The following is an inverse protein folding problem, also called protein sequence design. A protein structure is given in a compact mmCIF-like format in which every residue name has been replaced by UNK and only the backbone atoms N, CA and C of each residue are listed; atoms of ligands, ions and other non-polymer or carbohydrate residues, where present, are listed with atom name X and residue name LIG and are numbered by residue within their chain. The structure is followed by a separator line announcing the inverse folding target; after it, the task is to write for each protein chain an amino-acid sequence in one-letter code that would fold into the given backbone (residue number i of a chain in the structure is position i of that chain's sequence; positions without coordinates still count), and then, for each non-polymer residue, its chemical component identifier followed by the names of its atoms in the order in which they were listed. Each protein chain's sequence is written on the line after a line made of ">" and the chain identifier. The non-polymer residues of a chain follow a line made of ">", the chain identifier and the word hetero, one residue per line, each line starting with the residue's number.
data_IF_862254951108
#
_entry.id   IF_862254951108
#
_cell.length_a   1.000
_cell.length_b   1.000
_cell.length_c   1.000
_cell.angle_alpha   90.00
_cell.angle_beta   90.00
_cell.angle_gamma   90.00
#
_symmetry.space_group_name_H-M   'P 1'
#
loop_
_entity.id
_entity.type
_entity.pdbx_description
1 polymer ?
#
# COMPACT_ATOMS: atom_id res chain seq x y z
N UNK A 1 34.17 -14.58 -14.47
CA UNK A 1 32.91 -14.05 -14.81
C UNK A 1 32.90 -13.10 -13.61
N UNK A 2 32.80 -11.60 -13.85
CA UNK A 2 32.29 -10.61 -13.35
C UNK A 2 30.88 -10.92 -12.86
N UNK A 3 30.42 -10.80 -11.35
CA UNK A 3 29.38 -11.23 -10.66
C UNK A 3 29.05 -9.58 -10.48
N UNK A 4 27.88 -8.76 -11.53
CA UNK A 4 27.51 -7.56 -11.50
C UNK A 4 26.88 -7.54 -10.00
N UNK A 5 27.47 -6.24 -9.35
CA UNK A 5 26.71 -5.94 -8.12
C UNK A 5 25.75 -5.80 -8.31
N UNK A 6 24.59 -6.72 -7.73
CA UNK A 6 22.88 -6.50 -7.29
C UNK A 6 22.83 -5.59 -6.69
N UNK A 7 22.18 -4.63 -7.67
CA UNK A 7 21.87 -3.07 -6.66
C UNK A 7 20.40 -3.65 -6.80
N UNK A 8 20.38 -3.18 -5.43
CA UNK A 8 18.99 -3.28 -4.63
C UNK A 8 18.00 -2.65 -5.34
N UNK A 9 16.98 -2.75 -5.98
CA UNK A 9 15.87 -2.07 -6.92
C UNK A 9 15.61 -0.69 -6.00
N UNK A 10 15.40 -0.68 -4.83
CA UNK A 10 15.23 -0.32 -3.81
C UNK A 10 16.29 0.79 -3.55
N UNK A 11 17.53 0.37 -3.13
CA UNK A 11 18.71 1.82 -3.32
C UNK A 11 18.43 2.52 -4.58
N UNK A 12 18.08 1.84 -6.00
CA UNK A 12 18.28 2.65 -7.27
C UNK A 12 16.61 3.70 -7.17
N UNK A 13 15.95 3.29 -6.71
CA UNK A 13 14.94 3.99 -6.06
C UNK A 13 14.83 5.26 -5.29
N UNK A 14 15.49 4.87 -4.15
CA UNK A 14 15.46 6.13 -3.14
C UNK A 14 17.23 6.77 -3.58
N UNK A 15 17.42 6.46 -4.43
CA UNK A 15 18.86 7.26 -4.82
C UNK A 15 18.40 8.03 -6.17
N UNK A 16 17.45 7.92 -6.78
CA UNK A 16 17.04 8.55 -7.61
C UNK A 16 16.17 9.97 -6.72
N UNK A 17 17.25 10.99 -6.92
CA UNK A 17 16.30 12.27 -5.78
C UNK A 17 15.62 13.07 -6.75
N UNK A 18 15.53 12.76 -8.42
CA UNK A 18 14.59 13.76 -8.64
C UNK A 18 13.55 13.44 -8.02
N UNK A 19 12.40 14.55 -7.47
CA UNK A 19 11.39 14.68 -7.08
C UNK A 19 11.04 15.70 -7.97
N UNK A 20 10.17 15.35 -9.19
CA UNK A 20 9.82 16.87 -10.31
C UNK A 20 8.73 17.18 -9.35
N UNK A 21 7.84 16.59 -8.96
CA UNK A 21 6.69 17.66 -8.70
C UNK A 21 7.27 18.56 -7.01
N UNK A 22 8.17 18.29 -6.39
CA UNK A 22 8.62 19.05 -5.64
C UNK A 22 9.61 19.73 -6.01
N UNK A 23 10.14 19.95 -7.13
CA UNK A 23 11.21 21.20 -7.28
C UNK A 23 10.43 21.62 -7.96
N UNK A 24 8.80 21.38 -8.58
CA UNK A 24 8.39 22.26 -9.74
C UNK A 24 8.88 21.55 -11.15
N UNK A 25 9.72 20.64 -11.18
CA UNK A 25 9.82 20.17 -12.52
C UNK A 25 8.79 19.28 -12.84
N UNK A 26 8.63 19.52 -14.30
CA UNK A 26 7.53 18.51 -15.23
C UNK A 26 7.80 17.35 -14.96
N UNK A 27 7.10 16.03 -14.70
CA UNK A 27 7.09 15.03 -14.06
C UNK A 27 7.29 14.18 -15.59
N UNK A 28 6.65 14.54 -16.55
CA UNK A 28 6.45 14.07 -17.71
C UNK A 28 5.28 12.82 -17.42
N UNK A 29 4.79 12.85 -16.58
CA UNK A 29 3.77 11.86 -15.86
C UNK A 29 2.25 12.67 -16.34
N UNK A 30 0.99 12.20 -17.64
CA UNK A 30 -0.31 12.39 -18.06
C UNK A 30 -1.10 12.12 -16.81
N UNK A 31 -1.01 11.36 -16.46
CA UNK A 31 -2.35 10.89 -14.50
C UNK A 31 -1.47 9.68 -13.97
N UNK A 32 -2.08 9.72 -12.82
CA UNK A 32 -1.29 8.42 -11.58
C UNK A 32 -2.64 7.92 -11.23
N UNK A 33 -2.65 6.30 -11.22
CA UNK A 33 -4.00 5.56 -10.14
C UNK A 33 -2.70 5.39 -8.48
N UNK A 34 -3.24 5.54 -7.65
CA UNK A 34 -2.87 4.96 -6.38
C UNK A 34 -3.77 4.08 -5.97
N UNK A 35 -3.67 3.35 -5.41
CA UNK A 35 -4.52 1.61 -4.77
C UNK A 35 -4.61 1.45 -3.20
N UNK A 36 -5.17 1.99 -2.55
CA UNK A 36 -5.00 1.40 -0.86
C UNK A 36 -3.88 2.24 -0.35
N UNK A 37 -3.44 4.02 -0.91
CA UNK A 37 -2.22 4.16 -0.27
C UNK A 37 -3.02 5.70 0.64
N UNK A 38 -2.15 5.45 1.55
CA UNK A 38 -1.85 6.97 2.49
C UNK A 38 -0.34 7.09 2.89
N UNK A 39 -0.29 8.37 3.11
CA UNK A 39 1.13 9.30 3.57
C UNK A 39 0.44 9.63 5.18
N UNK A 40 -0.51 9.11 5.83
CA UNK A 40 -0.73 9.66 7.25
C UNK A 40 -1.70 8.40 7.40
N UNK A 41 -1.36 7.66 8.46
CA UNK A 41 -2.40 7.03 8.85
C UNK A 41 -2.84 7.26 10.94
N UNK A 42 -1.87 8.20 11.35
CA UNK A 42 -2.43 9.09 12.77
C UNK A 42 -4.18 9.29 12.65
N UNK A 43 -4.70 10.13 11.79
CA UNK A 43 -6.05 9.52 11.66
C UNK A 43 -7.09 8.52 11.57
N UNK A 44 -6.11 7.36 11.48
CA UNK A 44 -7.13 6.06 11.08
C UNK A 44 -6.87 5.42 12.18
N UNK A 45 -7.60 4.12 11.95
CA UNK A 45 -7.50 2.52 12.79
C UNK A 45 -6.71 2.06 12.08
N UNK A 46 -5.76 2.08 11.45
CA UNK A 46 -4.87 1.02 10.43
C UNK A 46 -4.72 -0.22 11.34
N UNK A 47 -5.09 -1.32 11.06
CA UNK A 47 -4.16 -2.33 11.53
C UNK A 47 -2.92 -2.39 10.56
N UNK A 48 -2.23 -1.83 9.89
CA UNK A 48 -0.69 -1.76 9.53
C UNK A 48 0.17 -1.93 10.62
N UNK A 49 -0.66 -0.63 12.19
CA UNK A 49 0.18 -0.48 13.28
C UNK A 49 0.51 -2.28 13.91
N UNK A 50 -0.02 -3.15 13.45
CA UNK A 50 0.14 -4.58 13.54
C UNK A 50 2.00 -5.11 13.41
N UNK A 51 2.75 -4.47 12.39
CA UNK A 51 3.43 -4.04 12.33
C UNK A 51 4.93 -3.51 13.06
N UNK A 52 4.22 -2.96 13.78
CA UNK A 52 4.91 -2.15 14.55
C UNK A 52 6.02 -1.99 15.73
N UNK A 53 5.50 -3.33 16.24
CA UNK A 53 5.92 -3.85 17.24
C UNK A 53 7.15 -4.84 17.00
N UNK A 54 7.31 -4.85 15.47
CA UNK A 54 8.63 -5.25 14.67
C UNK A 54 9.72 -4.02 14.26
N UNK A 55 9.24 -3.03 14.69
CA UNK A 55 10.39 -2.31 14.50
C UNK A 55 11.43 -1.87 15.38
N UNK A 56 11.26 -1.75 16.98
CA UNK A 56 12.38 -1.77 17.82
C UNK A 56 12.98 -3.38 18.20
N UNK A 57 12.58 -4.07 18.04
CA UNK A 57 13.59 -5.16 17.69
C UNK A 57 14.08 -5.53 16.54
N UNK A 58 13.73 -5.09 15.71
CA UNK A 58 14.47 -5.13 14.27
C UNK A 58 16.02 -4.73 14.42
N UNK A 59 15.66 -2.85 15.51
CA UNK A 59 16.59 -2.09 15.62
C UNK A 59 17.77 -2.16 16.68
N UNK A 60 17.07 -2.93 17.31
CA UNK A 60 17.90 -3.48 18.83
C UNK A 60 19.22 -4.89 18.34
N UNK A 61 18.46 -5.36 17.80
CA UNK A 61 18.92 -6.39 17.44
C UNK A 61 19.80 -6.40 16.08
N UNK A 62 19.74 -5.46 15.58
CA UNK A 62 20.88 -5.21 14.30
C UNK A 62 19.89 -6.02 13.30
N UNK A 63 18.62 -6.63 13.19
CA UNK A 63 18.37 -7.74 12.13
C UNK A 63 18.03 -6.46 10.80
N UNK A 64 18.82 -7.49 9.46
CA UNK A 64 18.94 -6.50 8.64
C UNK A 64 17.28 -6.40 7.59
N UNK A 65 16.52 -7.75 7.49
CA UNK A 65 15.58 -8.35 7.26
C UNK A 65 14.97 -8.64 7.80
N UNK A 66 12.92 -8.92 7.55
CA UNK A 66 12.19 -9.62 8.48
C UNK A 66 11.24 -10.32 7.80
N UNK A 67 11.46 -11.89 8.02
CA UNK A 67 10.76 -12.82 7.14
C UNK A 67 9.23 -12.87 7.02
N UNK A 68 8.70 -11.48 6.78
CA UNK A 68 7.36 -11.39 6.97
C UNK A 68 6.43 -12.58 6.18
N UNK A 69 6.88 -13.33 4.84
CA UNK A 69 6.60 -14.14 4.17
C UNK A 69 6.32 -15.63 4.97
N UNK A 70 7.51 -16.12 5.52
CA UNK A 70 7.15 -17.19 6.19
C UNK A 70 6.59 -16.98 7.50
N UNK A 71 6.35 -16.02 7.99
CA UNK A 71 5.66 -15.29 8.95
C UNK A 71 4.10 -15.83 8.63
N UNK A 72 3.95 -15.55 8.17
CA UNK A 72 2.31 -15.53 7.30
C UNK A 72 2.17 -16.61 7.21
N UNK A 73 3.04 -17.88 5.86
CA UNK A 73 2.93 -19.15 6.04
C UNK A 73 2.97 -19.74 7.19
N UNK A 74 3.81 -19.59 8.22
CA UNK A 74 3.57 -20.52 9.86
C UNK A 74 2.95 -20.60 10.18
N UNK A 75 1.75 -19.11 9.87
CA UNK A 75 0.36 -18.77 11.11
C UNK A 75 -0.47 -19.15 9.75
N UNK A 76 -0.71 -19.43 8.93
CA UNK A 76 -1.89 -19.89 7.83
C UNK A 76 -2.57 -21.15 8.22
N UNK A 77 -1.58 -22.23 8.81
CA UNK A 77 -2.52 -23.41 9.16
C UNK A 77 -3.80 -23.18 10.34
N UNK A 78 -2.89 -22.19 11.13
CA UNK A 78 -3.60 -21.87 12.20
C UNK A 78 -5.10 -20.70 11.87
N UNK A 79 -5.02 -19.83 10.82
CA UNK A 79 -6.02 -19.40 10.79
C UNK A 79 -7.49 -19.99 9.95
N UNK A 80 -6.41 -20.98 8.96
CA UNK A 80 -7.39 -21.93 8.47
C UNK A 80 -8.21 -23.19 8.57
N UNK A 81 -7.39 -23.78 9.09
CA UNK A 81 -8.29 -25.16 9.78
C UNK A 81 -8.24 -25.14 11.91
N UNK A 82 -9.34 -25.99 12.00
CA UNK A 82 -9.53 -26.06 13.47
C UNK A 82 -8.16 -25.58 14.15
N UNK A 83 -8.46 -24.99 15.61
CA UNK A 83 -9.71 -23.79 16.13
C UNK A 83 -9.59 -22.72 15.52
N UNK A 84 -8.99 -22.47 14.38
CA UNK A 84 -9.09 -20.94 14.15
C UNK A 84 -8.60 -19.89 14.39
N UNK A 85 -7.70 -20.64 15.41
CA UNK A 85 -7.03 -19.44 16.27
C UNK A 85 -6.47 -17.52 15.82
N UNK A 86 -6.16 -18.17 14.13
CA UNK A 86 -5.41 -16.81 13.57
C UNK A 86 -6.57 -16.21 12.53
N UNK A 87 -7.85 -17.06 12.10
CA UNK A 87 -9.13 -17.01 11.43
C UNK A 87 -8.99 -14.84 11.30
N UNK A 88 -8.66 -14.15 12.11
CA UNK A 88 -8.76 -12.57 12.00
C UNK A 88 -7.97 -11.66 11.39
N UNK A 89 -6.86 -12.75 10.90
CA UNK A 89 -6.19 -12.02 9.88
C UNK A 89 -6.68 -12.08 8.83
N UNK A 90 -7.36 -13.09 7.94
CA UNK A 90 -7.75 -12.88 6.92
C UNK A 90 -8.60 -11.87 6.33
N UNK A 91 -9.26 -10.96 7.34
CA UNK A 91 -9.94 -9.82 6.85
C UNK A 91 -9.13 -8.38 6.51
N UNK A 92 -8.00 -8.98 6.93
CA UNK A 92 -6.77 -8.09 6.77
C UNK A 92 -6.08 -8.04 5.36
N UNK A 93 -6.63 -9.00 4.29
CA UNK A 93 -5.69 -9.12 3.02
C UNK A 93 -7.37 -8.97 2.58
N UNK A 94 -8.57 -10.05 2.32
CA UNK A 94 -9.19 -9.95 1.09
C UNK A 94 -10.53 -9.65 2.20
N UNK A 95 -12.07 -9.18 1.73
CA UNK A 95 -13.13 -9.37 2.00
C UNK A 95 -13.41 -11.10 1.82
N UNK A 96 -14.75 -11.26 2.95
CA UNK A 96 -15.12 -12.60 2.49
C UNK A 96 -16.25 -12.84 0.68
N UNK A 97 -15.79 -13.98 0.46
CA UNK A 97 -15.95 -14.19 -0.83
C UNK A 97 -15.09 -13.62 -2.38
N UNK A 98 -14.18 -12.99 -1.94
CA UNK A 98 -13.86 -11.89 -2.70
C UNK A 98 -12.41 -12.86 -3.75
N UNK A 99 -11.58 -13.68 -2.90
CA UNK A 99 -10.57 -14.72 -3.60
C UNK A 99 -11.28 -15.81 -3.23
N UNK A 100 -10.70 -16.75 -4.28
CA UNK A 100 -11.41 -18.23 -3.73
C UNK A 100 -10.03 -18.86 -2.85
N UNK A 101 -10.73 -19.65 -1.93
CA UNK A 101 -9.73 -20.16 -0.68
C UNK A 101 -8.43 -20.69 -1.43
N UNK A 102 -8.20 -21.40 -2.59
CA UNK A 102 -6.96 -21.99 -3.16
C UNK A 102 -6.52 -20.75 -3.39
N UNK A 103 -6.60 -19.64 -3.96
CA UNK A 103 -6.07 -18.70 -4.45
C UNK A 103 -5.62 -17.56 -3.39
N UNK A 104 -6.32 -17.54 -2.28
CA UNK A 104 -6.18 -16.94 -0.68
C UNK A 104 -4.72 -17.66 -0.54
N UNK A 105 -5.17 -18.66 -0.55
CA UNK A 105 -3.83 -20.14 0.46
C UNK A 105 -3.25 -19.85 -0.36
N UNK A 106 -2.47 -19.71 -1.74
CA UNK A 106 -1.04 -19.29 -2.39
C UNK A 106 -0.64 -18.41 -1.84
N UNK A 107 -1.93 -17.17 -2.25
CA UNK A 107 -1.13 -15.54 -1.29
C UNK A 107 -0.52 -15.65 -0.17
N UNK A 108 -1.29 -16.24 0.43
CA UNK A 108 -0.74 -16.27 1.74
C UNK A 108 0.95 -17.16 2.34
N UNK A 109 0.79 -17.86 1.63
CA UNK A 109 1.73 -18.68 1.14
C UNK A 109 3.11 -18.61 0.50
N UNK A 110 3.00 -17.68 -0.35
CA UNK A 110 3.90 -17.73 -1.44
C UNK A 110 4.35 -16.27 -2.08
N UNK A 111 3.16 -15.37 -1.68
CA UNK A 111 3.39 -14.54 -2.35
C UNK A 111 4.24 -12.92 -1.83
N UNK A 112 4.51 -13.02 -0.61
CA UNK A 112 4.91 -12.45 0.76
C UNK A 112 6.52 -12.65 0.56
N UNK A 113 7.23 -11.76 0.61
CA UNK A 113 8.61 -11.81 0.57
C UNK A 113 9.18 -11.77 2.32
N UNK A 114 10.19 -11.55 2.33
CA UNK A 114 11.21 -10.51 2.84
C UNK A 114 11.42 -9.37 3.48
N UNK A 115 11.10 -8.44 4.53
CA UNK A 115 11.14 -7.49 4.08
C UNK A 115 12.34 -6.96 4.61
N UNK A 116 13.11 -5.39 4.16
CA UNK A 116 14.29 -5.04 4.62
C UNK A 116 13.55 -4.29 5.86
N UNK A 117 14.84 -4.42 7.38
CA UNK A 117 14.19 -3.46 8.59
C UNK A 117 14.27 -2.00 7.89
N UNK A 118 14.82 -1.73 7.38
CA UNK A 118 14.95 -0.19 7.43
C UNK A 118 13.50 0.30 6.47
N UNK A 119 13.25 -0.53 5.50
CA UNK A 119 11.76 -0.34 4.68
C UNK A 119 10.61 -0.18 6.17
N UNK A 120 10.41 -1.40 6.93
CA UNK A 120 9.38 -1.14 7.64
C UNK A 120 9.51 0.18 9.23
N UNK A 121 10.90 0.50 9.45
CA UNK A 121 11.33 1.58 10.42
C UNK A 121 11.11 2.84 9.63
N UNK A 122 11.05 3.07 8.21
CA UNK A 122 10.57 4.08 7.01
C UNK A 122 8.92 4.29 7.36
N UNK A 123 8.32 3.01 7.44
CA UNK A 123 6.80 2.87 7.35
C UNK A 123 6.25 3.06 8.25
N UNK A 124 7.14 2.92 9.50
CA UNK A 124 6.59 3.20 11.04
C UNK A 124 6.06 4.44 11.27
N UNK A 125 6.74 5.35 10.38
CA UNK A 125 6.98 6.88 10.51
C UNK A 125 4.92 7.48 9.62
N UNK A 126 4.66 6.84 9.04
CA UNK A 126 3.40 7.12 8.59
C UNK A 126 2.42 7.19 9.53
N UNK A 127 2.69 6.32 10.86
CA UNK A 127 1.70 6.56 12.18
C UNK A 127 2.26 7.75 12.86
N UNK A 128 2.88 8.31 12.79
CA UNK A 128 3.73 9.25 13.47
C UNK A 128 3.17 10.52 13.22
N UNK A 129 3.34 11.89 14.30
CA UNK A 129 2.95 13.24 13.50
C UNK A 129 3.95 13.90 12.52
N UNK A 130 3.48 14.27 11.19
CA UNK A 130 3.55 14.69 9.80
C UNK A 130 3.77 13.29 9.40
N UNK A 131 3.41 12.19 9.55
CA UNK A 131 3.40 10.79 8.27
C UNK A 131 4.58 10.49 7.98
N UNK A 132 4.76 9.55 6.99
CA UNK A 132 5.58 8.93 6.31
C UNK A 132 6.88 10.48 5.61
N UNK A 133 7.80 10.19 6.14
CA UNK A 133 9.09 10.59 6.41
C UNK A 133 10.10 9.83 5.44
N UNK A 134 11.00 10.62 4.91
CA UNK A 134 12.50 9.85 4.10
C UNK A 134 13.30 9.51 5.47
N UNK A 135 14.26 8.31 5.00
CA UNK A 135 15.39 7.97 5.97
C UNK A 135 16.00 8.88 6.99
N UNK A 136 16.31 10.32 6.58
CA UNK A 136 16.92 11.07 7.10
C UNK A 136 15.86 11.99 8.32
N UNK A 137 14.66 11.75 8.38
CA UNK A 137 13.31 12.18 9.02
C UNK A 137 13.20 13.32 8.58
N UNK A 138 13.79 14.29 7.28
CA UNK A 138 13.96 15.39 7.30
C UNK A 138 12.71 16.00 5.95
N UNK A 139 12.20 15.02 5.16
CA UNK A 139 11.23 15.34 4.18
C UNK A 139 10.44 14.44 4.23
N UNK A 140 9.08 15.01 4.59
CA UNK A 140 7.89 14.83 4.69
C UNK A 140 6.90 14.51 3.43
N UNK A 141 6.43 13.53 3.06
CA UNK A 141 6.13 13.43 1.69
C UNK A 141 4.87 13.84 1.39
N UNK A 142 4.24 13.98 2.71
CA UNK A 142 2.31 14.55 2.00
C UNK A 142 2.63 15.72 2.56
N UNK A 143 3.44 16.74 2.48
CA UNK A 143 3.65 18.20 2.70
C UNK A 143 3.88 18.49 1.23
N UNK A 144 4.22 17.88 -0.07
CA UNK A 144 4.46 17.96 -0.74
C UNK A 144 3.49 17.65 -1.80
N UNK A 145 2.58 16.61 -2.19
CA UNK A 145 1.68 16.46 -2.53
C UNK A 145 0.84 17.87 -2.92
N UNK A 146 0.37 18.70 -2.56
CA UNK A 146 -0.49 20.06 -3.48
C UNK A 146 0.96 20.89 -4.92
N UNK A 147 2.08 20.33 -4.84
CA UNK A 147 3.12 21.03 -5.74
C UNK A 147 2.91 19.93 -7.08
N UNK A 148 2.11 18.89 -7.01
CA UNK A 148 2.04 17.87 -8.32
C UNK A 148 0.56 18.55 -8.98
N UNK A 149 1.35 18.61 -10.21
CA UNK A 149 0.34 19.07 -11.40
C UNK A 149 -0.50 17.59 -12.29
N UNK A 150 0.01 16.66 -11.68
CA UNK A 150 -0.35 15.37 -11.98
C UNK A 150 -1.81 14.74 -11.39
N UNK A 151 -3.07 14.81 -12.56
CA UNK A 151 -4.25 14.25 -12.29
C UNK A 151 -4.04 12.95 -11.57
N UNK A 152 -4.61 12.89 -10.23
CA UNK A 152 -4.31 11.26 -9.80
C UNK A 152 -6.26 10.27 -9.26
N UNK A 153 -6.25 9.41 -9.77
CA UNK A 153 -7.45 8.73 -9.10
C UNK A 153 -6.91 8.07 -8.20
N UNK A 154 -7.51 8.16 -6.86
CA UNK A 154 -6.94 7.46 -5.93
C UNK A 154 -8.34 6.12 -5.54
N UNK A 155 -7.76 4.82 -5.24
CA UNK A 155 -8.43 4.45 -5.01
C UNK A 155 -8.57 3.19 -3.75
N UNK A 156 -9.96 2.76 -3.07
CA UNK A 156 -9.75 2.74 -1.48
C UNK A 156 -10.87 1.00 -1.74
N UNK A 157 -10.60 0.12 -0.85
CA UNK A 157 -11.43 -0.66 -0.66
C UNK A 157 -12.58 -0.16 0.26
N UNK A 158 -13.92 -0.59 0.67
CA UNK A 158 -14.58 -0.21 1.94
C UNK A 158 -14.95 -0.64 3.10
N UNK A 159 -13.50 -2.08 2.82
CA UNK A 159 -13.27 -2.89 4.09
C UNK A 159 -11.81 -2.95 4.38
N UNK A 160 -11.28 -2.13 3.75
CA UNK A 160 -9.74 -2.21 3.66
C UNK A 160 -9.19 -1.46 5.28
N UNK A 161 -8.99 -2.76 6.39
CA UNK A 161 -8.67 -2.65 7.51
C UNK A 161 -7.26 -1.76 7.43
N UNK A 162 -6.10 -2.27 6.13
CA UNK A 162 -4.68 -1.69 6.30
C UNK A 162 -4.99 -0.26 6.09
N UNK A 163 -5.76 -0.33 4.74
CA UNK A 163 -5.22 1.51 4.40
C UNK A 163 -6.88 1.76 3.81
N UNK A 164 -7.70 1.87 5.73
CA UNK A 164 -9.03 2.59 5.47
C UNK A 164 -9.17 3.69 4.46
N UNK A 165 -10.30 3.67 4.08
CA UNK A 165 -10.61 4.68 2.90
C UNK A 165 -10.62 5.79 3.47
N UNK A 166 -10.82 6.42 5.10
CA UNK A 166 -11.00 7.65 5.79
C UNK A 166 -9.22 7.76 5.69
N UNK A 167 -8.10 6.71 5.66
CA UNK A 167 -6.44 7.43 5.68
C UNK A 167 -6.50 7.87 3.82
N UNK A 168 -7.00 6.99 2.85
CA UNK A 168 -6.66 7.32 1.34
C UNK A 168 -7.14 8.99 1.38
N UNK A 169 -8.66 9.38 1.88
CA UNK A 169 -9.25 10.26 1.73
C UNK A 169 -8.35 11.50 2.32
N UNK A 170 -7.92 11.21 3.65
CA UNK A 170 -6.94 12.30 4.54
C UNK A 170 -5.65 12.33 3.80
N UNK A 171 -5.00 11.52 3.12
CA UNK A 171 -4.14 12.04 2.01
C UNK A 171 -4.39 12.88 0.90
N UNK A 172 -5.61 12.39 0.69
CA UNK A 172 -5.84 12.87 -1.13
C UNK A 172 -6.65 14.48 -0.87
N UNK A 173 -6.77 15.13 0.25
CA UNK A 173 -7.56 16.03 0.56
C UNK A 173 -6.01 17.32 -0.09
N UNK A 174 -4.88 16.66 0.22
CA UNK A 174 -3.36 17.42 0.47
C UNK A 174 -3.06 17.84 -1.37
N UNK A 175 -3.99 17.23 -2.13
CA UNK A 175 -3.65 17.48 -3.28
C UNK A 175 -4.91 18.38 -4.13
N UNK A 176 -4.27 19.15 -4.60
CA UNK A 176 -5.50 20.85 -5.48
C UNK A 176 -6.08 19.59 -6.48
N UNK A 177 -7.49 20.52 -5.82
CA UNK A 177 -8.67 20.18 -7.14
C UNK A 177 -8.71 20.92 -8.44
N UNK A 178 -8.79 20.66 -9.49
CA UNK A 178 -9.64 19.30 -9.67
C UNK A 178 -8.90 18.09 -10.29
N UNK A 179 -7.49 18.26 -9.64
CA UNK A 179 -6.32 17.46 -9.84
C UNK A 179 -6.82 15.31 -9.33
N UNK A 180 -7.85 15.94 -8.68
CA UNK A 180 -7.93 14.45 -7.35
C UNK A 180 -9.20 13.77 -7.87
N UNK A 181 -9.16 12.39 -8.39
CA UNK A 181 -10.88 12.14 -7.89
C UNK A 181 -10.57 10.44 -7.06
N UNK A 182 -11.41 11.05 -6.22
CA UNK A 182 -11.43 9.73 -5.14
C UNK A 182 -12.88 8.98 -5.62
N UNK A 183 -12.18 7.35 -5.42
CA UNK A 183 -13.16 5.93 -5.63
C UNK A 183 -12.86 5.21 -4.54
N UNK A 184 -14.16 4.86 -3.67
CA UNK A 184 -14.20 3.68 -2.91
C UNK A 184 -15.01 2.48 -3.47
N UNK A 185 -14.18 1.20 -3.98
CA UNK A 185 -15.03 0.26 -3.56
C UNK A 185 -15.99 -0.74 -3.09
N UNK A 186 -16.86 -1.02 -3.50
CA UNK A 186 -17.85 -1.75 -1.93
C UNK A 186 -19.16 -1.38 -2.00
N UNK A 187 -20.07 -2.19 -1.99
CA UNK A 187 -21.56 -1.75 -2.41
C UNK A 187 -22.33 -2.41 -1.32
N UNK A 188 -23.41 -1.79 -1.01
CA UNK A 188 -24.18 -2.23 0.08
C UNK A 188 -25.09 -3.40 -0.36
N UNK A 189 -24.90 -4.31 0.34
CA UNK A 189 -25.44 -5.56 -0.63
C UNK A 189 -25.19 -6.17 -1.38
N UNK A 190 -24.15 -5.91 -1.82
CA UNK A 190 -22.73 -6.30 -2.87
C UNK A 190 -21.69 -6.73 -3.05
N UNK A 191 -20.12 -6.61 -3.60
CA UNK A 191 -18.95 -6.94 -3.21
C UNK A 191 -18.93 -6.07 -2.13
N UNK A 192 -17.68 -7.02 -1.13
CA UNK A 192 -17.11 -6.06 -0.71
C UNK A 192 -15.25 -6.19 -1.08
N UNK A 193 -14.68 -4.82 -0.55
CA UNK A 193 -13.11 -4.82 -1.18
C UNK A 193 -12.32 -4.54 0.36
N UNK A 194 -11.50 -5.31 0.47
CA UNK A 194 -10.35 -5.23 1.36
C UNK A 194 -9.02 -4.94 0.63
N UNK A 195 -7.97 -4.96 1.51
CA UNK A 195 -6.53 -4.57 0.88
C UNK A 195 -6.38 -4.94 -0.04
N UNK A 196 -5.99 -6.02 -0.20
CA UNK A 196 -5.69 -6.94 -1.58
C UNK A 196 -6.41 -6.90 -2.67
N UNK A 197 -8.28 -6.92 -2.10
CA UNK A 197 -9.41 -7.24 -3.40
C UNK A 197 -8.91 -6.10 -4.22
N UNK A 198 -8.80 -5.16 -4.11
CA UNK A 198 -8.70 -4.25 -5.37
C UNK A 198 -7.48 -4.54 -6.48
N UNK A 199 -6.75 -5.02 -6.32
CA UNK A 199 -6.24 -6.03 -7.02
C UNK A 199 -6.22 -7.67 -7.25
N UNK A 200 -6.20 -8.24 -6.66
CA UNK A 200 -6.29 -9.90 -6.42
C UNK A 200 -7.74 -10.35 -6.95
N UNK A 201 -8.55 -9.81 -6.07
CA UNK A 201 -9.77 -10.62 -6.63
C UNK A 201 -10.33 -10.67 -7.50
N UNK A 202 -11.29 -11.53 -7.63
CA UNK A 202 -12.02 -12.27 -9.05
C UNK A 202 -12.59 -10.98 -9.58
N UNK A 203 -13.41 -10.61 -9.04
CA UNK A 203 -13.77 -9.05 -9.56
C UNK A 203 -13.12 -7.85 -10.08
N UNK A 204 -12.07 -7.71 -9.37
CA UNK A 204 -11.33 -6.58 -9.63
C UNK A 204 -11.42 -6.56 -11.38
N UNK A 205 -11.25 -7.66 -12.47
CA UNK A 205 -11.46 -7.30 -13.42
C UNK A 205 -12.16 -7.02 -14.26
N UNK A 206 -13.43 -6.65 -13.38
CA UNK A 206 -14.53 -6.38 -13.91
C UNK A 206 -15.03 -5.09 -13.22
N UNK A 207 -14.55 -4.86 -12.50
CA UNK A 207 -15.42 -3.37 -11.64
C UNK A 207 -13.78 -2.15 -11.30
N UNK A 208 -12.51 -2.81 -10.94
CA UNK A 208 -11.45 -2.18 -10.33
C UNK A 208 -10.85 -1.48 -11.47
N UNK A 209 -10.32 -2.39 -12.54
CA UNK A 209 -9.16 -2.23 -13.62
C UNK A 209 -9.79 -1.25 -14.98
N UNK A 210 -11.28 -1.64 -15.22
CA UNK A 210 -11.62 -0.78 -15.98
C UNK A 210 -11.70 0.54 -15.42
N UNK A 211 -12.24 1.47 -14.81
CA UNK A 211 -12.07 2.11 -14.02
C UNK A 211 -10.44 2.77 -13.83
N UNK A 212 -9.45 1.94 -13.65
CA UNK A 212 -8.20 2.45 -14.35
C UNK A 212 -7.93 3.15 -15.24
N UNK A 213 -7.72 2.16 -16.30
CA UNK A 213 -8.23 1.96 -17.48
C UNK A 213 -8.18 3.35 -18.75
N UNK A 214 -10.34 3.30 -18.22
CA UNK A 214 -10.79 4.66 -18.08
C UNK A 214 -10.06 5.80 -18.02
N UNK A 215 -9.56 6.50 -16.73
CA UNK A 215 -8.95 7.29 -15.92
C UNK A 215 -7.65 7.32 -16.98
N UNK A 216 -6.83 6.49 -16.65
CA UNK A 216 -5.00 6.49 -17.68
C UNK A 216 -6.01 6.78 -19.23
N UNK A 217 -6.69 6.54 -20.11
CA UNK A 217 -6.66 6.65 -21.30
C UNK A 217 -7.06 8.11 -21.40
N UNK A 218 -8.24 8.25 -20.60
CA UNK A 218 -8.94 9.69 -20.86
C UNK A 218 -7.49 10.72 -21.12
N UNK A 219 -6.29 10.73 -19.90
CA UNK A 219 -5.33 11.99 -19.73
C UNK A 219 -4.48 11.32 -20.75
N UNK A 220 -3.91 10.27 -21.04
CA UNK A 220 -3.17 9.76 -22.40
C UNK A 220 -3.68 10.60 -23.39
N UNK A 221 -4.89 11.10 -24.00
CA UNK A 221 -5.43 11.51 -25.17
C UNK A 221 -5.45 12.86 -24.99
N UNK A 222 -5.12 13.69 -23.98
CA UNK A 222 -5.22 14.53 -23.41
C UNK A 222 -3.78 15.97 -24.01
#
# INVERSE_FOLDING_TARGET
>A
MDFGQYIDPLDSISQRKDFYGYEGKDSGLAAITTLASSLDYTSSRSSLKLLLPLADPAQVLNVPVIPIGTLLAATHPFAANPPYLLSWLSPQISAPDMLQPKLFEKLVTENFETVPAKLLLQLATAFEEGGLCDKSGTFFYKNHLSKSNVPVLAIAGDQDLICSPDAVYETMKLILEPLVTYKVFGELGGPHFAHYDIVGAQRAVDLVYPCIIEFLNHHDTA
#
